data_IF_573333157400
#
_entry.id   IF_573333157400
#
_cell.length_a   1.000
_cell.length_b   1.000
_cell.length_c   1.000
_cell.angle_alpha   90.00
_cell.angle_beta   90.00
_cell.angle_gamma   90.00
#
_symmetry.space_group_name_H-M   'P 1'
#
loop_
_entity.id
_entity.type
_entity.pdbx_description
1 polymer ?
#
# COMPACT_ATOMS: atom_id res chain seq x y z
N UNK A 1 -13.32 11.41 18.80
CA UNK A 1 -12.91 12.36 19.93
C UNK A 1 -12.69 11.79 21.32
N UNK A 2 -11.57 11.31 21.61
CA UNK A 2 -11.38 10.56 23.47
C UNK A 2 -11.22 12.10 24.21
N UNK A 3 -12.37 12.33 24.67
CA UNK A 3 -12.62 13.35 25.41
C UNK A 3 -12.81 12.23 27.32
N UNK A 4 -11.46 12.96 27.85
CA UNK A 4 -11.48 12.65 29.21
C UNK A 4 -11.68 11.23 29.85
N UNK A 5 -10.88 9.98 29.39
CA UNK A 5 -10.61 8.81 29.76
C UNK A 5 -9.56 8.23 29.99
N UNK A 6 -8.50 8.94 29.35
CA UNK A 6 -7.10 8.22 28.98
C UNK A 6 -6.27 9.01 30.29
N UNK A 7 -6.17 8.35 31.64
CA UNK A 7 -5.42 8.93 32.50
C UNK A 7 -3.48 9.07 32.70
N UNK A 8 -3.17 8.63 31.28
CA UNK A 8 -2.13 8.47 31.13
C UNK A 8 -1.40 9.04 29.88
N UNK A 9 -0.72 10.28 29.68
CA UNK A 9 -0.47 11.01 28.91
C UNK A 9 0.13 10.51 27.59
N UNK A 10 1.12 9.57 28.00
CA UNK A 10 1.57 8.19 26.95
C UNK A 10 0.29 7.55 26.40
N UNK A 11 -0.58 7.33 26.75
CA UNK A 11 -2.21 6.51 25.94
C UNK A 11 -2.43 7.60 24.96
N UNK A 12 -2.42 9.24 25.46
CA UNK A 12 -2.94 9.97 24.42
C UNK A 12 -2.32 10.22 23.10
N UNK A 13 -0.96 10.44 23.18
CA UNK A 13 0.42 10.68 22.40
C UNK A 13 -0.01 9.52 21.24
N UNK A 14 -0.12 8.24 21.82
CA UNK A 14 0.15 7.03 21.09
C UNK A 14 -1.24 7.10 20.15
N UNK A 15 -2.55 7.52 20.89
CA UNK A 15 -3.71 7.40 20.01
C UNK A 15 -3.89 8.66 18.88
N UNK A 16 -3.01 9.70 19.59
CA UNK A 16 -3.50 11.09 18.38
C UNK A 16 -1.97 10.17 16.99
N UNK A 17 -1.21 9.70 17.29
CA UNK A 17 -0.72 9.30 16.28
C UNK A 17 -1.44 8.01 15.75
N UNK A 18 -1.75 7.40 16.17
CA UNK A 18 -3.31 6.27 15.44
C UNK A 18 -3.94 7.22 14.49
N UNK A 19 -4.45 8.40 15.17
CA UNK A 19 -5.27 9.12 14.73
C UNK A 19 -4.71 9.87 13.50
N UNK A 20 -3.25 9.91 13.22
CA UNK A 20 -2.48 10.76 12.31
C UNK A 20 -2.44 9.43 10.98
N UNK A 21 -2.19 8.36 11.37
CA UNK A 21 -2.32 7.00 10.36
C UNK A 21 -3.60 6.65 9.91
N UNK A 22 -4.22 7.32 10.55
CA UNK A 22 -5.80 7.19 9.84
C UNK A 22 -6.76 8.10 9.17
N UNK A 23 -6.09 9.49 9.61
CA UNK A 23 -7.03 11.06 8.88
C UNK A 23 -6.60 10.41 7.50
N UNK A 24 -5.46 9.97 6.64
CA UNK A 24 -5.62 9.98 5.32
C UNK A 24 -4.82 8.77 5.13
N UNK A 25 -4.70 7.96 3.98
CA UNK A 25 -4.40 7.29 3.36
C UNK A 25 -2.97 7.28 2.98
N UNK A 26 -2.39 8.87 2.36
CA UNK A 26 -1.10 9.21 1.79
C UNK A 26 0.18 8.89 2.67
N UNK A 27 0.01 9.28 3.69
CA UNK A 27 0.95 9.09 5.02
C UNK A 27 1.20 10.43 5.16
N UNK A 28 0.38 11.38 4.76
CA UNK A 28 0.64 13.03 5.31
C UNK A 28 0.89 13.04 6.73
N UNK A 29 -0.17 12.17 7.64
CA UNK A 29 -0.34 12.29 8.82
C UNK A 29 0.94 11.85 9.75
N UNK A 30 1.54 11.33 9.01
CA UNK A 30 3.30 10.29 9.94
C UNK A 30 3.83 11.27 9.02
N UNK A 31 4.01 12.15 8.02
CA UNK A 31 5.37 12.55 7.19
C UNK A 31 6.37 11.74 6.34
N UNK A 32 5.32 10.65 6.22
CA UNK A 32 5.88 9.60 5.00
C UNK A 32 5.47 9.98 3.55
N UNK A 33 4.78 11.16 3.39
CA UNK A 33 4.39 11.15 1.85
C UNK A 33 5.03 11.34 0.93
N UNK A 34 4.68 10.75 0.12
CA UNK A 34 5.73 10.64 -1.46
C UNK A 34 5.15 9.71 -2.75
N UNK A 35 5.71 10.26 -3.48
CA UNK A 35 4.80 9.56 -5.01
C UNK A 35 5.71 9.54 -6.11
N UNK A 36 5.76 8.62 -6.75
CA UNK A 36 6.35 8.69 -8.71
C UNK A 36 5.45 8.38 -9.45
N UNK A 37 5.93 8.35 -10.29
CA UNK A 37 5.65 8.46 -12.22
C UNK A 37 4.64 6.79 -11.73
N UNK A 38 5.77 6.03 -11.30
CA UNK A 38 4.83 4.83 -11.95
C UNK A 38 4.84 3.92 -10.75
N UNK A 39 4.84 3.93 -9.61
CA UNK A 39 4.09 3.55 -9.00
C UNK A 39 2.97 4.85 -7.80
N UNK A 40 2.58 5.97 -8.34
CA UNK A 40 1.94 6.93 -7.78
C UNK A 40 2.41 7.08 -6.48
N UNK A 41 1.53 7.51 -5.28
CA UNK A 41 1.41 7.95 -4.24
C UNK A 41 1.81 6.18 -3.00
N UNK A 42 2.55 6.81 -2.27
CA UNK A 42 2.91 5.98 -1.03
C UNK A 42 1.57 5.64 -0.66
N UNK A 43 0.85 4.25 0.08
CA UNK A 43 -0.72 4.74 0.87
C UNK A 43 0.02 3.72 2.06
N UNK A 44 -0.87 3.93 3.53
CA UNK A 44 -0.84 3.76 4.63
C UNK A 44 -2.14 3.58 5.07
N UNK A 45 -2.12 2.49 5.75
CA UNK A 45 -3.89 2.24 6.05
C UNK A 45 -3.05 1.76 7.58
N UNK A 46 -4.08 2.49 8.81
CA UNK A 46 -4.06 2.20 10.58
C UNK A 46 -4.32 0.36 10.80
N UNK A 47 -4.11 -0.38 10.67
CA UNK A 47 -4.92 -1.59 11.15
C UNK A 47 -5.07 -1.50 12.77
N UNK A 48 -5.41 -2.79 13.04
CA UNK A 48 -6.03 -2.55 14.35
C UNK A 48 -5.49 -2.42 15.22
N UNK A 49 -5.90 -2.02 16.72
CA UNK A 49 -5.17 -1.02 18.12
C UNK A 49 -5.80 -2.50 18.62
N UNK A 50 -4.92 -2.76 19.61
CA UNK A 50 -5.14 -4.06 20.61
C UNK A 50 -4.23 -3.63 21.85
N UNK A 51 -4.68 -4.34 23.33
CA UNK A 51 -4.11 -4.29 24.11
C UNK A 51 -3.12 -5.35 24.32
N UNK A 52 -2.00 -5.81 24.65
CA UNK A 52 -0.89 -6.85 25.03
C UNK A 52 -0.70 -6.13 26.29
N UNK A 53 -1.21 -7.07 27.56
CA UNK A 53 -0.73 -6.41 29.12
C UNK A 53 -0.90 -5.15 28.78
N UNK A 54 0.08 -4.39 29.30
CA UNK A 54 0.11 -3.48 29.48
C UNK A 54 0.29 -2.10 28.60
N UNK A 55 0.65 -2.87 27.39
CA UNK A 55 1.03 -1.84 26.02
C UNK A 55 -0.43 -1.99 25.16
N UNK A 56 -0.13 -0.76 24.42
CA UNK A 56 -1.07 -0.50 23.70
C UNK A 56 0.06 -0.97 21.87
N UNK A 57 -0.64 -1.77 21.44
CA UNK A 57 0.17 -2.36 19.81
C UNK A 57 -0.91 -1.88 18.94
N UNK A 58 -0.40 -0.91 17.83
CA UNK A 58 -1.42 -0.77 16.68
C UNK A 58 -0.46 -1.26 15.52
N UNK A 59 -1.26 -2.25 14.16
CA UNK A 59 -0.26 -2.25 13.26
C UNK A 59 -0.72 -1.56 11.98
N UNK A 60 -0.07 -1.50 11.26
CA UNK A 60 -0.16 -0.31 9.94
C UNK A 60 0.41 -1.45 8.65
N UNK A 61 0.18 -1.09 7.33
CA UNK A 61 0.25 -1.69 6.75
C UNK A 61 0.55 -0.19 5.53
N UNK A 62 1.89 -0.15 4.82
CA UNK A 62 2.22 0.82 3.91
C UNK A 62 2.86 0.12 2.59
N UNK A 63 2.26 0.45 1.29
CA UNK A 63 2.67 -0.01 0.15
C UNK A 63 3.28 1.65 -0.37
N UNK A 64 4.70 1.47 -0.80
CA UNK A 64 5.51 2.45 -1.19
C UNK A 64 6.18 2.67 -2.70
N UNK A 65 6.26 3.95 -3.35
CA UNK A 65 6.73 3.87 -4.19
C UNK A 65 8.19 3.46 -4.55
N UNK A 66 9.10 3.57 -5.58
CA UNK A 66 10.08 3.03 -5.30
C UNK A 66 11.19 4.76 -5.39
N UNK A 67 10.42 5.77 -5.05
CA UNK A 67 11.17 7.36 -4.17
C UNK A 67 11.31 7.53 -3.67
N UNK A 68 11.12 6.36 -2.37
CA UNK A 68 11.34 6.43 -1.30
C UNK A 68 11.82 4.84 -0.72
N UNK A 69 13.13 4.57 -0.02
CA UNK A 69 13.57 3.47 0.66
C UNK A 69 12.65 3.03 2.09
N UNK A 70 12.90 1.98 2.66
CA UNK A 70 12.43 0.98 3.69
C UNK A 70 13.23 1.53 4.94
N UNK A 71 14.46 2.10 4.63
CA UNK A 71 14.87 2.81 5.87
C UNK A 71 14.85 3.95 6.16
N UNK A 72 14.52 5.08 5.19
CA UNK A 72 13.64 6.47 5.52
C UNK A 72 12.61 6.28 6.11
N UNK A 73 11.63 5.63 5.70
CA UNK A 73 10.42 5.28 6.30
C UNK A 73 10.30 4.33 7.39
N UNK A 74 11.27 3.56 7.68
CA UNK A 74 11.67 3.40 8.98
C UNK A 74 12.21 4.50 9.99
N UNK A 75 13.40 5.07 9.53
CA UNK A 75 13.32 6.35 10.64
C UNK A 75 13.00 7.44 10.65
N UNK A 76 11.63 7.49 10.00
CA UNK A 76 10.72 8.60 9.91
C UNK A 76 9.87 8.22 10.89
N UNK A 77 9.19 6.72 11.15
CA UNK A 77 8.33 6.33 11.88
C UNK A 77 8.88 6.37 13.43
N UNK A 78 10.18 5.44 13.28
CA UNK A 78 11.02 5.21 14.96
C UNK A 78 11.08 6.79 15.26
N UNK A 79 11.46 7.87 14.54
CA UNK A 79 11.77 9.39 15.25
C UNK A 79 10.59 9.77 16.12
N UNK A 80 9.02 9.21 15.07
CA UNK A 80 7.99 9.44 16.05
C UNK A 80 7.50 8.77 17.34
N UNK A 81 7.72 8.00 17.08
CA UNK A 81 7.54 6.52 17.91
C UNK A 81 8.42 6.84 19.35
N UNK A 82 9.51 7.51 19.05
CA UNK A 82 10.54 7.99 20.09
C UNK A 82 10.35 8.79 20.84
N UNK A 83 9.69 10.07 20.11
CA UNK A 83 9.02 11.19 20.78
C UNK A 83 7.97 11.26 21.56
N UNK A 84 7.28 9.86 21.36
CA UNK A 84 5.80 9.61 22.86
C UNK A 84 6.64 7.95 23.66
N UNK A 85 8.02 7.89 23.67
CA UNK A 85 8.09 6.83 24.39
C UNK A 85 8.06 5.07 23.95
N UNK A 86 7.48 4.72 22.64
CA UNK A 86 6.49 4.12 22.22
C UNK A 86 7.88 3.55 21.13
N UNK A 87 7.82 2.48 20.72
CA UNK A 87 8.51 1.46 19.62
C UNK A 87 8.43 1.09 18.00
N UNK A 88 8.39 1.63 16.93
CA UNK A 88 7.94 1.36 16.13
C UNK A 88 9.15 -0.58 15.57
N UNK A 89 8.34 -1.40 14.82
CA UNK A 89 9.31 -2.34 14.51
C UNK A 89 8.48 -3.16 13.07
N UNK A 90 9.40 -3.46 12.41
CA UNK A 90 8.72 -3.78 10.84
C UNK A 90 8.69 -5.38 11.28
N UNK A 91 7.37 -5.68 11.05
CA UNK A 91 6.94 -7.41 11.09
C UNK A 91 7.00 -8.07 9.82
N UNK A 92 7.07 -7.16 8.29
CA UNK A 92 6.98 -7.37 7.38
C UNK A 92 7.54 -7.05 6.24
N UNK A 93 8.71 -6.77 5.38
CA UNK A 93 9.12 -6.07 4.82
C UNK A 93 9.12 -6.58 3.06
N UNK A 94 8.37 -6.19 2.39
CA UNK A 94 8.13 -6.56 0.85
C UNK A 94 8.85 -4.76 0.04
N UNK A 95 9.92 -4.71 -0.20
CA UNK A 95 10.26 -3.59 -1.23
C UNK A 95 9.67 -3.54 -2.62
N UNK A 96 9.53 -2.57 -3.02
CA UNK A 96 9.18 -2.12 -4.50
C UNK A 96 9.53 -3.06 -5.32
N UNK A 97 8.79 -3.46 -6.54
CA UNK A 97 9.92 -4.50 -7.30
C UNK A 97 8.83 -3.33 -8.48
N UNK A 98 9.22 -3.01 -9.38
CA UNK A 98 8.94 -2.37 -10.55
C UNK A 98 9.91 -3.11 -12.09
N UNK A 99 9.17 -3.33 -13.30
CA UNK A 99 10.14 -3.49 -14.00
C UNK A 99 9.33 -2.14 -15.39
N UNK A 100 9.74 -1.64 -15.80
CA UNK A 100 9.50 -0.50 -16.59
C UNK A 100 8.92 -0.73 -17.32
N UNK A 101 7.79 0.45 -17.81
CA UNK A 101 6.71 0.18 -19.46
C UNK A 101 7.84 -0.23 -20.50
N UNK A 102 8.89 0.49 -20.78
CA UNK A 102 10.31 0.74 -21.55
C UNK A 102 10.79 -0.25 -21.78
N UNK A 103 11.03 -1.43 -20.70
CA UNK A 103 11.27 -2.61 -20.81
C UNK A 103 11.01 -3.51 -22.07
N UNK A 104 12.31 -4.29 -22.87
CA UNK A 104 11.66 -5.00 -24.20
C UNK A 104 10.73 -5.84 -23.67
N UNK A 105 10.71 -6.49 -22.64
CA UNK A 105 9.73 -7.75 -22.74
C UNK A 105 8.41 -6.81 -22.22
N UNK A 106 8.11 -6.24 -21.54
CA UNK A 106 6.92 -5.48 -21.31
C UNK A 106 6.70 -5.02 -22.81
N UNK A 107 7.31 -3.95 -23.71
CA UNK A 107 6.64 -4.21 -25.01
C UNK A 107 6.51 -5.21 -25.70
N UNK A 108 6.70 -6.64 -26.04
CA UNK A 108 6.55 -7.90 -26.33
C UNK A 108 5.16 -7.83 -25.55
N UNK A 109 4.69 -7.81 -24.76
CA UNK A 109 3.41 -7.90 -23.74
C UNK A 109 2.64 -7.19 -24.54
N UNK A 110 2.53 -5.64 -24.25
CA UNK A 110 2.15 -4.64 -24.67
C UNK A 110 1.67 -5.07 -26.18
N UNK A 111 2.26 -5.18 -27.28
CA UNK A 111 2.39 -5.65 -28.75
C UNK A 111 1.58 -6.22 -28.94
N UNK A 112 1.22 -7.61 -27.68
CA UNK A 112 0.65 -9.15 -28.20
C UNK A 112 -0.57 -8.44 -27.78
N UNK A 113 -1.16 -7.50 -26.39
CA UNK A 113 -2.19 -7.35 -25.77
C UNK A 113 -2.92 -6.34 -26.81
N UNK A 114 -2.02 -5.45 -27.89
CA UNK A 114 -2.77 -4.39 -28.93
C UNK A 114 -3.17 -5.22 -29.92
N UNK A 115 -1.76 -6.15 -30.29
CA UNK A 115 -2.59 -7.02 -31.56
C UNK A 115 -3.88 -7.89 -31.37
N UNK A 116 -3.83 -8.23 -30.05
CA UNK A 116 -5.25 -9.67 -29.41
C UNK A 116 -6.46 -8.59 -29.47
N UNK A 117 -6.36 -7.40 -28.61
CA UNK A 117 -7.63 -6.81 -28.15
C UNK A 117 -7.48 -5.35 -29.35
N UNK A 118 -7.01 -4.76 -30.15
CA UNK A 118 -7.25 -3.79 -30.71
C UNK A 118 -7.10 -2.38 -29.81
N UNK A 119 -7.26 -2.47 -28.61
CA UNK A 119 -6.61 -1.60 -27.75
C UNK A 119 -4.87 -0.83 -27.62
N UNK A 120 -4.91 0.04 -28.02
CA UNK A 120 -3.86 0.89 -28.63
C UNK A 120 -3.64 2.34 -27.25
N UNK A 121 -4.55 2.57 -26.46
CA UNK A 121 -4.71 3.25 -25.37
C UNK A 121 -4.45 3.05 -23.94
N UNK A 122 -4.91 2.10 -23.91
CA UNK A 122 -4.35 1.57 -22.45
C UNK A 122 -2.70 1.01 -22.16
N UNK A 123 -2.14 1.22 -21.73
CA UNK A 123 -0.40 1.00 -21.11
C UNK A 123 -0.55 0.14 -19.71
N UNK A 124 0.31 -0.58 -19.85
CA UNK A 124 1.05 -1.46 -18.54
C UNK A 124 1.00 -0.48 -16.99
N UNK A 125 0.28 -0.71 -16.65
CA UNK A 125 0.31 -0.19 -14.86
C UNK A 125 1.19 -0.86 -13.65
N UNK A 126 1.03 -0.25 -12.86
CA UNK A 126 1.51 -1.00 -11.58
C UNK A 126 0.32 -0.74 -10.63
N UNK A 127 0.77 -1.76 -9.69
CA UNK A 127 -0.42 -2.32 -8.86
C UNK A 127 0.48 -2.21 -6.97
N UNK A 128 -0.39 -1.88 -5.87
CA UNK A 128 0.13 -1.63 -4.90
C UNK A 128 0.08 -3.56 -3.87
N UNK A 129 -0.21 -4.71 -4.92
CA UNK A 129 0.03 -5.67 -4.48
C UNK A 129 1.32 -5.98 -4.87
N UNK A 130 1.62 -7.24 -3.94
CA UNK A 130 2.52 -8.37 -4.25
C UNK A 130 2.21 -9.58 -5.33
N UNK A 131 2.93 -9.81 -6.57
CA UNK A 131 2.56 -10.26 -7.36
C UNK A 131 3.36 -11.84 -7.37
N UNK A 132 3.31 -13.03 -7.88
CA UNK A 132 4.19 -13.79 -8.49
C UNK A 132 5.37 -13.74 -9.29
N UNK A 133 4.95 -12.60 -9.68
CA UNK A 133 6.05 -11.83 -10.98
C UNK A 133 7.14 -11.19 -10.43
N UNK A 134 7.19 -10.93 -8.96
CA UNK A 134 8.81 -10.62 -8.17
C UNK A 134 9.33 -11.60 -7.84
N UNK A 135 9.38 -12.75 -7.67
CA UNK A 135 10.04 -14.16 -8.17
C UNK A 135 10.68 -13.90 -9.35
N UNK A 136 10.44 -13.61 -9.93
CA UNK A 136 11.40 -13.65 -11.00
C UNK A 136 12.22 -12.03 -11.55
N UNK A 137 13.49 -12.00 -12.12
CA UNK A 137 14.34 -10.58 -12.14
C UNK A 137 13.64 -10.16 -12.86
N UNK A 138 12.96 -10.72 -13.48
CA UNK A 138 12.41 -9.66 -14.62
C UNK A 138 10.73 -10.55 -14.82
N UNK A 139 9.99 -9.98 -14.39
CA UNK A 139 8.71 -10.72 -14.58
C UNK A 139 7.77 -9.40 -14.50
N UNK A 140 6.54 -9.44 -14.80
CA UNK A 140 5.04 -8.93 -15.10
C UNK A 140 4.36 -9.72 -15.04
N UNK A 141 3.17 -9.20 -14.34
CA UNK A 141 1.58 -10.16 -14.99
C UNK A 141 0.92 -9.68 -15.79
N UNK A 142 0.54 -10.34 -16.75
CA UNK A 142 -0.14 -10.49 -17.81
C UNK A 142 -1.32 -11.13 -18.15
N UNK A 143 -2.39 -10.60 -18.23
CA UNK A 143 -3.70 -11.76 -18.18
C UNK A 143 -4.97 -10.67 -18.45
N UNK A 144 -6.07 -11.38 -18.54
CA UNK A 144 -7.37 -10.99 -19.14
C UNK A 144 -8.11 -9.66 -18.08
N UNK A 145 -7.56 -9.84 -17.22
CA UNK A 145 -8.43 -8.29 -15.98
C UNK A 145 -7.75 -7.41 -16.62
N UNK A 146 -8.76 -6.42 -16.90
CA UNK A 146 -8.76 -5.48 -17.58
C UNK A 146 -9.62 -4.36 -16.51
N UNK A 147 -8.87 -3.48 -15.78
CA UNK A 147 -9.73 -2.71 -14.44
C UNK A 147 -10.68 -1.37 -15.25
N UNK A 148 -10.37 -1.27 -16.55
CA UNK A 148 -11.72 -0.40 -16.69
C UNK A 148 -12.78 -0.77 -17.51
N UNK A 149 -13.26 -2.54 -17.55
CA UNK A 149 -14.33 -3.26 -18.24
C UNK A 149 -14.99 -3.35 -17.09
N UNK A 150 -16.51 -2.66 -16.95
CA UNK A 150 -17.36 -3.45 -16.42
C UNK A 150 -17.32 -4.91 -16.40
N UNK A 151 -17.45 -5.53 -14.82
CA UNK A 151 -18.14 -6.88 -14.92
C UNK A 151 -19.38 -7.05 -14.49
N UNK A 152 -19.43 -8.21 -14.95
CA UNK A 152 -21.05 -8.48 -14.57
C UNK A 152 -21.07 -8.83 -12.60
N UNK A 153 -22.32 -8.32 -12.30
CA UNK A 153 -22.10 -8.16 -10.90
C UNK A 153 -21.90 -9.87 -10.61
N UNK A 154 -22.13 -10.64 -10.33
CA UNK A 154 -21.84 -11.73 -10.17
C UNK A 154 -20.20 -12.52 -10.16
N UNK A 155 -19.26 -11.88 -11.35
CA UNK A 155 -18.05 -11.68 -11.05
C UNK A 155 -17.49 -11.53 -9.32
N UNK A 156 -17.40 -11.85 -8.21
CA UNK A 156 -16.45 -11.05 -7.44
C UNK A 156 -15.83 -10.06 -7.49
N UNK A 157 -15.54 -9.06 -6.75
CA UNK A 157 -15.27 -8.07 -7.40
C UNK A 157 -13.57 -8.32 -7.21
N UNK A 158 -12.22 -7.15 -7.82
CA UNK A 158 -11.00 -7.28 -8.19
C UNK A 158 -10.38 -7.92 -7.29
N UNK A 159 -10.29 -9.44 -7.17
CA UNK A 159 -9.55 -10.63 -7.04
C UNK A 159 -8.47 -10.71 -7.63
N UNK A 160 -7.42 -10.47 -7.49
CA UNK A 160 -6.39 -10.70 -8.36
C UNK A 160 -5.33 -9.97 -9.34
N UNK A 161 -6.19 -8.59 -9.38
CA UNK A 161 -5.02 -7.30 -10.24
C UNK A 161 -4.37 -6.89 -8.61
N UNK A 162 -3.86 -7.13 -7.48
CA UNK A 162 -3.35 -6.91 -6.15
C UNK A 162 -3.96 -5.64 -5.75
N UNK A 163 -4.91 -5.16 -6.42
CA UNK A 163 -5.83 -3.91 -5.69
C UNK A 163 -6.21 -4.55 -4.24
N UNK A 164 -6.14 -3.68 -3.19
CA UNK A 164 -6.46 -4.22 -1.79
C UNK A 164 -8.14 -4.37 -2.53
N UNK A 165 -8.40 -5.58 -1.78
CA UNK A 165 -9.93 -5.93 -1.82
C UNK A 165 -10.62 -4.51 -1.24
N UNK A 166 -11.35 -4.12 -1.56
CA UNK A 166 -12.52 -3.07 -1.44
C UNK A 166 -13.70 -3.99 -0.58
N UNK A 167 -13.25 -4.51 0.54
CA UNK A 167 -14.58 -5.09 1.55
C UNK A 167 -15.68 -4.22 1.79
N UNK A 168 -16.30 -3.99 0.80
CA UNK A 168 -17.70 -3.55 0.41
C UNK A 168 -18.44 -4.63 1.15
N UNK A 169 -19.20 -5.12 2.25
CA UNK A 169 -20.16 -5.91 2.25
C UNK A 169 -20.96 -6.00 1.55
N UNK A 170 -21.36 -7.06 0.57
CA UNK A 170 -22.79 -7.10 0.05
C UNK A 170 -23.58 -7.32 1.01
N UNK A 171 -24.55 -7.05 0.29
CA UNK A 171 -25.80 -6.42 1.18
C UNK A 171 -26.66 -7.84 1.59
#
# INVERSE_FOLDING_TARGET
>A
RLENGCGNQQWREFLELGQGLVSDTTGAGVGIATADEYCGPLTVVGGTIRKEGDRLVQTMDSRWPTSITAEEITAALTKLTDNIGATFENTLLMVPFLVKPDDPEIQVLQDAFQFVTGDTEHKPFTIGGGTYAREFKQGASFGVNMHWIEHPDWVGGEHGAGGGATDEPTK
#
